data_IF_268984976512
#
_entry.id   IF_268984976512
#
_cell.length_a   1.000
_cell.length_b   1.000
_cell.length_c   1.000
_cell.angle_alpha   90.00
_cell.angle_beta   90.00
_cell.angle_gamma   90.00
#
_symmetry.space_group_name_H-M   'P 1'
#
loop_
_entity.id
_entity.type
_entity.pdbx_description
1 polymer ?
#
# COMPACT_ATOMS: atom_id res chain seq x y z
N UNK A 1 0.06 -6.16 -5.38
CA UNK A 1 1.13 -5.90 -3.88
C UNK A 1 2.16 -6.56 -3.72
N UNK A 2 3.54 -7.36 -4.10
CA UNK A 2 4.22 -7.92 -3.35
C UNK A 2 4.45 -8.34 -2.07
N UNK A 3 4.76 -9.24 -1.42
CA UNK A 3 4.71 -9.62 0.04
C UNK A 3 3.37 -8.70 0.83
N UNK A 4 2.26 -8.73 0.37
CA UNK A 4 1.37 -7.87 1.14
C UNK A 4 0.49 -9.58 1.41
N UNK A 5 -0.57 -9.40 2.35
CA UNK A 5 -1.31 -10.21 2.91
C UNK A 5 -2.86 -9.66 2.99
N UNK A 6 -4.31 -10.71 3.28
CA UNK A 6 -5.46 -9.28 2.63
C UNK A 6 -5.53 -8.18 4.10
N UNK A 7 -5.06 -8.45 4.89
CA UNK A 7 -5.09 -7.02 6.20
C UNK A 7 -3.98 -6.13 6.24
N UNK A 8 -2.97 -6.38 4.92
CA UNK A 8 -1.62 -5.46 4.66
C UNK A 8 -2.18 -3.72 4.57
N UNK A 9 -3.90 -3.73 3.46
CA UNK A 9 -4.45 -2.38 3.56
C UNK A 9 -5.08 -1.90 4.30
N UNK A 10 -4.67 -2.41 5.73
CA UNK A 10 -5.10 -2.11 7.13
C UNK A 10 -4.39 -1.79 7.96
N UNK A 11 -4.36 -1.09 9.48
CA UNK A 11 -3.82 -1.25 10.56
C UNK A 11 -3.41 -2.31 11.42
N UNK A 12 -4.16 -3.47 10.98
CA UNK A 12 -4.41 -4.68 11.79
C UNK A 12 -2.59 -5.00 11.52
N UNK A 13 -1.98 -4.89 10.40
CA UNK A 13 -0.50 -5.36 10.39
C UNK A 13 0.35 -4.29 11.47
N UNK A 14 0.27 -3.05 11.48
CA UNK A 14 0.96 -2.25 12.59
C UNK A 14 0.77 -2.60 13.82
N UNK A 15 -0.83 -3.17 14.24
CA UNK A 15 -0.96 -3.41 15.60
C UNK A 15 -0.93 -5.10 16.06
N UNK A 16 -0.10 -5.67 14.83
CA UNK A 16 -0.01 -7.07 14.63
C UNK A 16 1.71 -7.26 15.39
N UNK A 17 2.49 -6.13 14.24
CA UNK A 17 4.14 -5.97 14.76
C UNK A 17 3.88 -5.30 16.38
N UNK A 18 3.62 -3.69 17.13
CA UNK A 18 3.46 -3.48 17.90
C UNK A 18 3.16 -4.81 19.11
N UNK A 19 2.21 -5.35 18.68
CA UNK A 19 1.44 -6.91 19.72
C UNK A 19 2.46 -8.23 20.11
N UNK A 20 2.82 -8.19 19.17
CA UNK A 20 3.92 -9.24 18.29
C UNK A 20 3.20 -10.40 17.85
N UNK A 21 2.23 -10.16 17.25
CA UNK A 21 1.22 -11.07 16.67
C UNK A 21 1.85 -11.38 15.33
N UNK A 22 2.05 -12.76 14.98
CA UNK A 22 2.05 -12.91 13.52
C UNK A 22 1.30 -13.15 12.54
N UNK A 23 0.56 -12.48 12.76
CA UNK A 23 -0.02 -11.99 11.37
C UNK A 23 0.40 -11.17 10.37
N UNK A 24 0.82 -10.95 9.37
CA UNK A 24 1.66 -9.93 8.83
C UNK A 24 1.84 -10.86 7.45
N UNK A 25 2.61 -10.04 6.29
CA UNK A 25 3.02 -10.84 4.94
C UNK A 25 4.25 -10.61 5.38
N UNK A 26 5.33 -10.80 4.63
CA UNK A 26 6.66 -10.80 4.22
C UNK A 26 7.56 -9.53 4.65
N UNK A 27 6.44 -8.39 4.18
CA UNK A 27 6.56 -6.94 3.77
C UNK A 27 6.24 -6.71 5.34
N UNK A 28 7.13 -5.59 5.96
CA UNK A 28 6.82 -4.82 7.38
C UNK A 28 5.79 -4.03 6.84
N UNK A 29 4.73 -3.92 7.90
CA UNK A 29 3.71 -3.13 8.23
C UNK A 29 3.54 -2.01 7.43
N UNK A 30 4.54 -1.02 8.34
CA UNK A 30 4.52 0.33 7.91
C UNK A 30 5.59 0.45 6.62
N UNK A 31 5.93 -0.73 6.12
CA UNK A 31 5.81 -0.21 4.14
C UNK A 31 4.79 -0.46 3.70
N UNK A 32 4.23 -1.40 3.84
CA UNK A 32 2.53 -1.93 3.73
C UNK A 32 2.10 -0.19 3.48
N UNK A 33 1.83 0.01 4.78
CA UNK A 33 0.80 1.82 5.12
C UNK A 33 1.33 2.68 4.27
N UNK A 34 2.83 3.08 4.02
CA UNK A 34 3.27 4.02 2.74
C UNK A 34 2.56 3.73 1.80
N UNK A 35 2.83 2.96 1.09
CA UNK A 35 2.52 2.20 -0.56
C UNK A 35 0.78 2.98 -0.49
N UNK A 36 0.47 2.05 0.53
CA UNK A 36 -1.28 2.04 0.56
C UNK A 36 -1.63 3.60 0.11
N UNK A 37 -1.41 3.82 1.25
CA UNK A 37 -1.59 5.79 1.31
C UNK A 37 -0.80 6.32 -0.06
N UNK A 38 0.00 6.36 -0.55
CA UNK A 38 0.65 6.77 -1.74
C UNK A 38 -0.48 6.75 -2.53
N UNK A 39 -0.88 5.25 -2.61
CA UNK A 39 -2.12 4.87 -4.20
C UNK A 39 -2.68 5.34 -3.75
N UNK A 40 -3.76 5.76 -2.56
CA UNK A 40 -4.85 5.86 -2.49
C UNK A 40 -5.36 7.41 -2.30
N UNK A 41 -4.25 8.32 -2.32
CA UNK A 41 -4.06 9.55 -2.13
C UNK A 41 -3.81 9.86 -3.60
N UNK A 42 -3.04 9.30 -3.89
CA UNK A 42 -3.08 9.52 -5.52
C UNK A 42 -4.09 9.47 -6.48
N UNK A 43 -4.87 8.35 -6.34
CA UNK A 43 -6.09 8.23 -6.83
C UNK A 43 -7.08 9.46 -6.47
N UNK A 44 -7.14 9.72 -5.26
CA UNK A 44 -8.03 11.11 -5.16
C UNK A 44 -7.47 11.87 -5.65
N UNK A 45 -6.43 12.37 -5.58
CA UNK A 45 -5.80 13.61 -6.41
C UNK A 45 -6.14 13.55 -7.68
N UNK A 46 -5.67 12.70 -8.44
CA UNK A 46 -6.34 12.38 -9.69
C UNK A 46 -7.87 13.02 -9.67
N UNK A 47 -9.27 11.96 -8.98
CA UNK A 47 -10.17 11.85 -9.68
C UNK A 47 -11.02 13.11 -8.97
N UNK A 48 -10.71 13.79 -7.61
CA UNK A 48 -11.33 14.91 -7.03
C UNK A 48 -10.56 16.22 -7.14
N UNK A 49 -9.05 16.51 -7.58
CA UNK A 49 -8.03 17.41 -7.52
C UNK A 49 -7.79 17.51 -9.10
N UNK A 50 -8.05 16.66 -10.14
CA UNK A 50 -7.56 16.41 -11.58
C UNK A 50 -6.41 16.75 -11.49
N UNK A 51 -5.35 16.17 -10.65
CA UNK A 51 -3.87 16.32 -10.62
C UNK A 51 -3.24 14.94 -10.72
N UNK A 52 -2.55 15.13 -12.19
CA UNK A 52 -1.95 13.73 -12.60
C UNK A 52 -1.15 13.09 -11.64
N UNK A 53 -1.45 11.55 -11.53
CA UNK A 53 -0.81 10.99 -10.65
C UNK A 53 -0.10 9.93 -11.16
N UNK A 54 2.06 10.20 -11.95
CA UNK A 54 1.74 8.64 -12.67
C UNK A 54 2.25 8.00 -12.03
N UNK A 55 2.06 7.27 -10.45
CA UNK A 55 2.08 6.07 -9.83
C UNK A 55 0.83 5.31 -10.18
N UNK A 56 -0.44 6.00 -11.09
CA UNK A 56 -1.49 5.14 -11.27
C UNK A 56 -1.43 4.04 -12.86
N UNK A 57 -0.15 4.79 -13.48
CA UNK A 57 -0.52 4.28 -14.68
C UNK A 57 0.73 4.04 -15.04
N UNK A 58 2.24 3.67 -14.17
CA UNK A 58 3.02 2.76 -14.06
C UNK A 58 3.45 2.85 -12.50
N UNK A 59 4.21 1.25 -12.03
CA UNK A 59 4.45 1.08 -11.31
C UNK A 59 5.48 2.11 -10.39
N UNK A 60 4.93 2.82 -9.42
CA UNK A 60 6.18 3.61 -8.75
C UNK A 60 6.88 3.32 -7.33
N UNK A 61 6.57 1.41 -7.17
CA UNK A 61 7.12 1.06 -5.60
C UNK A 61 7.69 -0.67 -6.15
N UNK A 62 8.95 -0.75 -6.10
CA UNK A 62 9.32 -2.21 -6.19
C UNK A 62 7.92 -3.53 -6.01
N UNK A 63 7.57 -3.04 -4.96
CA UNK A 63 6.08 -4.22 -4.78
C UNK A 63 5.08 -3.93 -5.25
N UNK A 64 4.72 -3.39 -6.09
CA UNK A 64 3.84 -2.72 -6.95
C UNK A 64 3.96 -2.96 -8.64
N UNK A 65 3.00 -4.42 -8.41
CA UNK A 65 3.07 -4.76 -9.94
C UNK A 65 1.63 -4.49 -10.70
N UNK A 66 1.12 -4.28 -11.85
CA UNK A 66 0.45 -3.95 -12.83
C UNK A 66 -0.51 -5.35 -13.21
N UNK A 67 -1.75 -5.74 -12.63
CA UNK A 67 -2.35 -6.64 -13.32
C UNK A 67 -2.26 -6.36 -14.94
N UNK A 68 -2.41 -7.51 -15.74
CA UNK A 68 -2.91 -7.08 -17.29
C UNK A 68 -4.26 -8.07 -17.76
#
# INVERSE_FOLDING_TARGET
MAGTQHASFTDVGLLAEEFGVPIGGPNAAARASEITRAYVHAFFDQHLRGEARPVLDQPGYPEVSFCR
#
